data_IF_450663027404
#
_entry.id   IF_450663027404
#
_cell.length_a   1.000
_cell.length_b   1.000
_cell.length_c   1.000
_cell.angle_alpha   90.00
_cell.angle_beta   90.00
_cell.angle_gamma   90.00
#
_symmetry.space_group_name_H-M   'P 1'
#
loop_
_entity.id
_entity.type
_entity.pdbx_description
1 polymer ?
#
# COMPACT_ATOMS: atom_id res chain seq x y z
N UNK A 1 -16.37 -28.18 29.83
CA UNK A 1 -15.27 -26.52 29.30
C UNK A 1 -15.98 -26.97 28.22
N UNK A 2 -16.68 -26.63 27.20
CA UNK A 2 -17.26 -26.96 25.65
C UNK A 2 -16.48 -25.96 25.21
N UNK A 3 -15.38 -26.07 24.44
CA UNK A 3 -15.04 -24.88 23.43
C UNK A 3 -16.65 -25.30 22.03
N UNK A 4 -17.11 -24.20 22.26
CA UNK A 4 -17.72 -23.81 20.89
C UNK A 4 -17.46 -24.05 19.19
N UNK A 5 -17.61 -24.91 18.79
CA UNK A 5 -16.70 -25.24 17.40
C UNK A 5 -17.28 -24.17 16.47
N UNK A 6 -16.91 -22.85 16.03
CA UNK A 6 -17.72 -22.10 15.57
C UNK A 6 -17.91 -22.47 13.89
N UNK A 7 -18.75 -24.03 13.26
CA UNK A 7 -18.53 -24.15 11.84
C UNK A 7 -19.24 -23.32 10.82
N UNK A 8 -18.40 -22.79 9.76
CA UNK A 8 -19.23 -22.34 9.06
C UNK A 8 -19.59 -22.85 8.07
N UNK A 9 -20.97 -22.69 7.19
CA UNK A 9 -21.43 -23.00 6.15
C UNK A 9 -21.31 -22.59 5.02
N UNK A 10 -21.58 -23.01 3.78
CA UNK A 10 -21.12 -22.64 2.57
C UNK A 10 -22.87 -22.38 1.95
N UNK A 11 -22.71 -21.14 1.53
CA UNK A 11 -24.13 -20.15 0.90
C UNK A 11 -24.97 -21.09 0.11
N UNK A 12 -24.19 -21.78 -1.31
CA UNK A 12 -24.40 -22.12 -2.17
C UNK A 12 -24.31 -23.85 -2.22
N UNK A 13 -23.84 -24.22 -1.26
CA UNK A 13 -24.31 -26.25 -0.75
C UNK A 13 -23.98 -26.81 0.68
N UNK A 14 -24.31 -27.22 1.03
CA UNK A 14 -24.69 -28.00 2.88
C UNK A 14 -23.43 -28.26 3.34
N UNK A 15 -22.38 -27.91 2.57
CA UNK A 15 -20.69 -27.84 3.01
C UNK A 15 -20.44 -27.26 3.96
N UNK A 16 -19.71 -27.65 5.30
CA UNK A 16 -19.54 -27.15 6.52
C UNK A 16 -18.14 -26.79 6.39
N UNK A 17 -17.39 -25.55 7.59
CA UNK A 17 -15.90 -25.93 7.20
C UNK A 17 -15.46 -25.40 9.05
N UNK A 18 -14.44 -25.59 8.81
CA UNK A 18 -13.71 -24.89 10.21
C UNK A 18 -13.77 -23.71 10.44
N UNK A 19 -13.02 -23.04 9.09
CA UNK A 19 -12.63 -21.76 9.10
C UNK A 19 -13.28 -21.12 7.58
N UNK A 20 -12.71 -19.76 7.34
CA UNK A 20 -13.37 -18.85 6.55
C UNK A 20 -12.50 -19.03 5.72
N UNK A 21 -11.60 -19.36 5.80
CA UNK A 21 -10.31 -19.20 4.54
C UNK A 21 -10.29 -20.94 3.77
N UNK A 22 -11.04 -22.14 4.42
CA UNK A 22 -11.32 -23.32 3.77
C UNK A 22 -12.72 -22.86 2.80
N UNK A 23 -13.50 -22.26 3.61
CA UNK A 23 -14.76 -22.30 2.87
C UNK A 23 -14.56 -21.21 1.55
N UNK A 24 -13.71 -19.91 1.93
CA UNK A 24 -13.63 -19.29 0.81
C UNK A 24 -12.95 -20.29 -0.55
N UNK A 25 -11.51 -20.85 -0.20
CA UNK A 25 -10.94 -21.65 -1.36
C UNK A 25 -12.36 -22.64 -1.88
N UNK A 26 -13.61 -23.04 -1.36
CA UNK A 26 -13.96 -24.11 -1.75
C UNK A 26 -15.04 -23.11 -2.41
N UNK A 27 -15.60 -21.73 -2.20
CA UNK A 27 -16.61 -21.07 -2.70
C UNK A 27 -15.89 -20.51 -4.23
N UNK A 28 -14.54 -20.79 -4.40
CA UNK A 28 -13.87 -19.61 -5.56
C UNK A 28 -13.94 -21.29 -6.30
N UNK A 29 -13.42 -22.56 -5.96
CA UNK A 29 -12.96 -23.48 -6.33
C UNK A 29 -14.00 -23.82 -7.86
N UNK A 30 -15.35 -24.27 -6.45
CA UNK A 30 -16.57 -25.37 -7.15
C UNK A 30 -17.69 -24.29 -7.00
N UNK A 31 -18.17 -23.07 -6.83
CA UNK A 31 -18.94 -22.02 -7.19
C UNK A 31 -18.64 -20.95 -7.86
N UNK A 32 -17.43 -20.77 -8.05
CA UNK A 32 -16.69 -19.73 -8.95
C UNK A 32 -17.38 -18.49 -8.54
N UNK A 33 -17.50 -18.25 -7.72
CA UNK A 33 -18.15 -17.10 -6.43
C UNK A 33 -16.62 -16.88 -6.02
N UNK A 34 -15.86 -15.58 -6.87
CA UNK A 34 -15.15 -15.11 -6.04
C UNK A 34 -15.53 -14.08 -4.90
N UNK A 35 -15.33 -14.75 -3.61
CA UNK A 35 -15.41 -14.20 -2.53
C UNK A 35 -15.49 -12.92 -1.98
N UNK A 36 -16.60 -12.06 -2.05
CA UNK A 36 -16.29 -10.96 -1.31
C UNK A 36 -15.89 -11.37 0.19
N UNK A 37 -14.05 -11.45 -0.12
CA UNK A 37 -13.35 -11.76 1.03
C UNK A 37 -13.48 -10.16 1.59
N UNK A 38 -14.24 -9.94 2.94
CA UNK A 38 -13.39 -9.50 3.83
C UNK A 38 -12.10 -9.49 4.02
N UNK A 39 -11.31 -9.32 2.97
CA UNK A 39 -9.97 -9.25 2.43
C UNK A 39 -10.08 -7.51 2.97
N UNK A 40 -8.66 -7.19 3.47
CA UNK A 40 -8.42 -6.08 4.22
C UNK A 40 -9.25 -5.09 2.75
N UNK A 41 -9.62 -4.07 3.26
CA UNK A 41 -9.73 -2.82 2.06
C UNK A 41 -8.56 -2.44 1.48
N UNK A 42 -8.26 -2.61 0.34
CA UNK A 42 -7.34 -2.01 -0.35
C UNK A 42 -7.47 -0.75 -0.34
N UNK A 43 -6.79 -0.16 0.63
CA UNK A 43 -6.64 1.53 0.72
C UNK A 43 -5.81 2.30 -0.77
N UNK A 44 -6.23 1.46 -1.91
CA UNK A 44 -4.86 2.26 -2.63
C UNK A 44 -6.23 2.90 -3.56
N UNK A 45 -5.87 4.10 -3.73
CA UNK A 45 -7.35 4.55 -4.40
C UNK A 45 -6.88 5.67 -4.99
N UNK A 46 -7.30 6.10 -6.38
CA UNK A 46 -6.79 7.04 -7.66
C UNK A 46 -7.55 8.47 -6.79
N UNK A 47 -6.50 9.57 -6.90
CA UNK A 47 -7.14 10.87 -6.03
C UNK A 47 -7.64 11.45 -7.57
N UNK A 48 -7.34 11.50 -8.61
CA UNK A 48 -7.40 12.26 -9.90
C UNK A 48 -8.96 11.70 -10.21
N UNK A 49 -9.59 10.23 -9.78
CA UNK A 49 -10.79 10.07 -10.00
C UNK A 49 -11.95 10.76 -9.26
N UNK A 50 -11.10 9.94 -8.03
CA UNK A 50 -11.78 11.34 -6.70
C UNK A 50 -12.40 12.58 -7.29
N UNK A 51 -11.32 13.49 -7.34
CA UNK A 51 -11.92 14.48 -7.53
C UNK A 51 -12.46 15.17 -9.28
N UNK A 52 -12.00 14.88 -9.82
CA UNK A 52 -12.83 14.76 -11.50
C UNK A 52 -13.78 14.20 -11.71
N UNK A 53 -14.38 12.94 -11.80
CA UNK A 53 -15.58 12.28 -11.54
C UNK A 53 -16.39 12.10 -10.23
N UNK A 54 -15.62 12.38 -9.49
CA UNK A 54 -15.96 12.13 -7.73
C UNK A 54 -16.55 10.37 -7.77
N UNK A 55 -15.57 9.60 -8.50
CA UNK A 55 -15.60 8.22 -8.09
C UNK A 55 -14.22 7.64 -7.30
N UNK A 56 -14.65 7.15 -6.45
CA UNK A 56 -13.59 6.67 -5.58
C UNK A 56 -12.75 4.82 -6.55
N UNK A 57 -12.11 4.88 -7.67
CA UNK A 57 -11.62 3.63 -8.15
C UNK A 57 -10.20 3.32 -7.00
N UNK A 58 -10.42 1.72 -6.33
CA UNK A 58 -9.72 1.79 -6.02
C UNK A 58 -9.06 0.14 -6.46
N UNK A 59 -7.69 0.25 -6.01
CA UNK A 59 -6.65 -1.07 -6.68
C UNK A 59 -5.89 -1.89 -5.37
N UNK A 60 -5.82 -2.93 -6.41
CA UNK A 60 -5.09 -3.94 -5.03
C UNK A 60 -3.37 -3.55 -5.20
N UNK A 61 -3.01 -3.10 -6.08
CA UNK A 61 -1.28 -2.95 -6.14
C UNK A 61 -1.29 -1.41 -6.67
N UNK A 62 0.10 -1.27 -6.37
CA UNK A 62 0.73 0.06 -6.70
C UNK A 62 0.94 -0.25 -8.64
N UNK A 63 1.08 -0.89 -9.33
CA UNK A 63 1.53 -0.97 -10.21
C UNK A 63 0.12 -1.00 -10.95
N UNK A 64 -1.30 -1.48 -10.48
CA UNK A 64 -2.59 -1.25 -11.28
C UNK A 64 -2.85 0.39 -11.07
N UNK A 65 -2.89 0.79 -10.01
CA UNK A 65 -2.53 2.25 -9.63
C UNK A 65 -2.23 3.10 -10.92
N UNK A 66 -0.67 2.46 -10.76
CA UNK A 66 0.13 3.97 -12.13
C UNK A 66 -0.37 3.07 -13.32
N UNK A 67 -0.75 1.61 -13.77
CA UNK A 67 -1.10 1.77 -14.85
C UNK A 67 -2.52 2.41 -15.35
N UNK A 68 -3.47 2.06 -14.30
CA UNK A 68 -4.46 3.36 -14.39
C UNK A 68 -4.03 4.80 -14.14
N UNK A 69 -3.09 5.05 -13.66
CA UNK A 69 -2.76 6.70 -14.68
C UNK A 69 -2.18 6.98 -15.71
N UNK A 70 -1.58 6.06 -16.09
CA UNK A 70 -1.36 6.21 -18.17
C UNK A 70 -1.85 6.30 -19.00
N UNK A 71 -3.10 4.91 -18.37
CA UNK A 71 -4.54 4.76 -19.34
C UNK A 71 -5.40 5.52 -19.28
N UNK A 72 -5.99 6.03 -17.56
CA UNK A 72 -6.88 7.44 -17.74
C UNK A 72 -7.06 8.30 -17.43
N UNK A 73 -5.53 8.26 -17.17
CA UNK A 73 -4.95 9.64 -17.03
C UNK A 73 -3.74 10.17 -18.10
N UNK A 74 -3.42 9.66 -18.31
CA UNK A 74 -2.51 9.87 -19.23
C UNK A 74 -1.28 10.72 -18.95
N UNK A 75 -1.16 9.97 -17.44
CA UNK A 75 0.23 10.18 -16.55
C UNK A 75 1.04 9.33 -16.43
N UNK A 76 1.98 9.63 -16.83
CA UNK A 76 3.59 8.04 -16.92
C UNK A 76 4.54 8.28 -15.43
N UNK A 77 4.66 7.71 -14.88
CA UNK A 77 5.43 8.02 -13.41
C UNK A 77 6.72 7.57 -13.91
N UNK A 78 7.51 8.53 -13.47
CA UNK A 78 9.13 8.23 -13.81
C UNK A 78 9.53 7.18 -12.37
N UNK A 79 10.64 6.12 -13.07
CA UNK A 79 10.98 5.01 -12.33
C UNK A 79 12.43 5.40 -12.57
N UNK A 80 13.35 5.13 -11.34
CA UNK A 80 14.92 5.24 -11.38
C UNK A 80 14.99 3.99 -10.31
N UNK A 81 16.36 3.07 -10.78
CA UNK A 81 17.00 2.20 -9.87
C UNK A 81 18.44 2.64 -9.72
N UNK A 82 18.40 2.89 -8.46
CA UNK A 82 19.34 2.99 -7.59
C UNK A 82 20.31 2.22 -6.89
N UNK A 83 21.61 1.87 -6.74
CA UNK A 83 22.48 0.81 -6.44
C UNK A 83 23.09 1.67 -5.21
N UNK A 84 22.96 1.05 -4.29
CA UNK A 84 23.72 1.68 -2.94
C UNK A 84 25.14 0.70 -2.55
N UNK A 85 26.13 0.62 -2.53
CA UNK A 85 27.33 0.04 -2.18
C UNK A 85 27.49 -0.67 -0.52
N UNK A 86 26.56 0.20 0.24
CA UNK A 86 26.34 0.11 1.74
C UNK A 86 24.96 0.77 2.15
N UNK A 87 24.55 0.35 3.41
CA UNK A 87 23.32 1.64 4.19
C UNK A 87 24.22 3.03 4.67
N UNK A 88 25.10 3.04 4.53
CA UNK A 88 25.32 4.61 4.97
C UNK A 88 25.20 5.35 3.73
N UNK A 89 25.75 4.90 2.80
CA UNK A 89 25.09 5.56 1.19
C UNK A 89 23.51 5.87 0.75
N UNK A 90 22.84 4.42 1.50
CA UNK A 90 21.28 4.68 1.14
C UNK A 90 21.08 5.65 2.51
N UNK A 91 21.44 5.86 3.22
CA UNK A 91 20.95 6.50 4.19
C UNK A 91 21.13 8.28 3.52
N UNK A 92 22.84 8.45 3.27
CA UNK A 92 23.08 9.78 2.27
C UNK A 92 21.97 10.12 1.91
N UNK A 93 21.18 9.63 0.79
CA UNK A 93 20.72 9.71 -0.28
C UNK A 93 19.32 9.65 -0.01
N UNK A 94 18.75 8.85 0.87
CA UNK A 94 17.39 9.11 1.99
C UNK A 94 17.37 10.13 2.33
N UNK A 95 18.48 10.69 2.95
CA UNK A 95 18.31 12.16 3.50
C UNK A 95 18.08 13.57 2.34
N UNK A 96 18.81 13.20 1.28
CA UNK A 96 18.52 14.24 0.11
C UNK A 96 16.89 14.34 -0.08
N UNK A 97 16.63 13.14 -0.29
CA UNK A 97 14.99 12.56 -0.85
C UNK A 97 14.31 13.37 0.32
N UNK A 98 14.27 13.05 1.54
CA UNK A 98 13.75 13.50 2.39
C UNK A 98 13.46 15.58 2.78
N UNK A 99 14.43 16.05 2.13
CA UNK A 99 14.71 17.87 1.95
C UNK A 99 13.20 18.32 1.00
N UNK A 100 13.20 17.34 0.00
CA UNK A 100 11.56 17.71 -0.77
C UNK A 100 10.99 17.17 -0.45
N UNK A 101 10.57 15.85 0.06
CA UNK A 101 9.33 14.89 0.38
C UNK A 101 9.06 13.50 1.62
N UNK A 102 8.99 14.13 2.93
CA UNK A 102 8.57 13.13 3.70
C UNK A 102 8.05 11.81 3.24
N UNK A 103 8.56 11.07 3.30
CA UNK A 103 8.42 9.78 3.23
C UNK A 103 8.47 8.84 4.64
N UNK A 104 6.83 8.25 5.06
CA UNK A 104 6.93 7.44 6.16
C UNK A 104 6.81 5.85 5.37
N UNK A 105 7.30 5.04 6.95
CA UNK A 105 7.82 3.83 6.92
C UNK A 105 6.33 2.75 6.13
N UNK A 106 5.91 2.04 5.71
CA UNK A 106 4.63 1.42 5.37
C UNK A 106 4.62 -0.12 5.31
N UNK A 107 5.47 -1.01 5.20
CA UNK A 107 5.84 -2.23 5.80
C UNK A 107 7.49 -2.06 6.02
N UNK A 108 7.69 -3.17 6.85
CA UNK A 108 8.84 -3.86 6.99
C UNK A 108 8.88 -5.38 7.04
N UNK A 109 9.26 -5.78 5.81
CA UNK A 109 9.11 -7.41 5.18
C UNK A 109 10.52 -8.02 5.84
N UNK A 110 10.37 -8.05 7.17
CA UNK A 110 11.82 -9.20 7.48
C UNK A 110 10.78 -10.42 6.98
N UNK A 111 12.15 -10.93 6.05
CA UNK A 111 12.18 -12.36 5.26
C UNK A 111 12.12 -13.06 6.34
N UNK A 112 10.51 -13.62 7.07
CA UNK A 112 10.51 -14.41 8.21
C UNK A 112 10.63 -15.44 8.83
N UNK A 113 11.86 -16.15 7.56
CA UNK A 113 11.78 -17.70 7.96
C UNK A 113 13.51 -18.18 7.89
N UNK A 114 14.29 -16.61 7.54
CA UNK A 114 16.03 -17.01 7.04
C UNK A 114 16.90 -16.61 7.76
N UNK A 115 18.08 -17.09 8.31
CA UNK A 115 19.28 -16.90 8.98
C UNK A 115 19.49 -15.84 8.19
N UNK A 116 19.22 -14.98 7.42
CA UNK A 116 19.89 -14.17 6.50
C UNK A 116 19.45 -12.61 6.68
N UNK A 117 20.25 -11.62 6.57
CA UNK A 117 20.03 -10.29 6.82
C UNK A 117 19.26 -9.68 5.56
N UNK A 118 18.78 -10.28 5.13
CA UNK A 118 17.58 -9.89 3.85
C UNK A 118 16.98 -9.18 4.35
N UNK A 119 16.42 -7.84 4.14
CA UNK A 119 15.22 -7.35 4.11
C UNK A 119 14.56 -6.07 3.42
N UNK A 120 13.14 -6.05 2.71
CA UNK A 120 12.57 -4.99 2.24
C UNK A 120 11.57 -3.92 3.14
N UNK A 121 12.40 -2.97 2.97
CA UNK A 121 11.76 -1.80 3.51
C UNK A 121 10.48 -0.79 2.46
N UNK A 122 9.69 -0.57 2.75
CA UNK A 122 8.21 0.21 1.66
C UNK A 122 8.43 1.44 2.15
N UNK A 123 8.56 2.69 1.68
CA UNK A 123 8.51 3.97 2.17
C UNK A 123 7.19 4.37 0.79
N UNK A 124 6.72 5.21 1.70
CA UNK A 124 5.39 5.56 0.99
C UNK A 124 5.37 7.68 1.25
N UNK A 125 4.74 7.67 0.26
CA UNK A 125 4.38 9.28 0.77
C UNK A 125 3.66 9.74 1.71
N UNK A 126 4.28 10.41 2.57
CA UNK A 126 3.19 10.82 3.87
C UNK A 126 1.81 11.40 3.39
N UNK A 127 1.94 12.07 2.45
CA UNK A 127 0.80 12.92 1.92
C UNK A 127 -0.56 11.44 1.67
N UNK A 128 -0.38 10.61 1.30
CA UNK A 128 -0.78 9.63 1.05
C UNK A 128 -1.76 8.71 2.18
N UNK A 129 -3.24 8.81 1.70
CA UNK A 129 -3.91 8.09 2.68
C UNK A 129 -3.93 6.36 2.67
N UNK A 130 -3.79 6.25 3.78
CA UNK A 130 -3.38 4.53 4.27
C UNK A 130 -4.82 3.80 4.50
N UNK A 131 -5.45 4.59 4.25
CA UNK A 131 -6.95 4.10 5.10
C UNK A 131 -7.37 4.43 6.71
N UNK A 132 -6.68 4.93 7.22
CA UNK A 132 -6.91 5.03 8.65
C UNK A 132 -7.63 6.59 8.64
N UNK A 133 -8.87 6.00 9.26
CA UNK A 133 -10.23 6.25 9.55
C UNK A 133 -10.18 6.66 11.33
N UNK A 134 -9.90 7.99 11.92
CA UNK A 134 -9.96 7.48 13.47
C UNK A 134 -11.27 7.21 13.98
N UNK A 135 -11.74 6.76 14.85
CA UNK A 135 -12.90 6.34 15.22
C UNK A 135 -13.20 7.21 16.70
N UNK A 136 -12.30 7.99 17.08
CA UNK A 136 -12.57 8.86 17.73
C UNK A 136 -14.11 9.89 17.55
N UNK A 137 -14.68 10.40 18.02
CA UNK A 137 -15.43 11.35 17.88
C UNK A 137 -14.96 12.57 17.32
N UNK A 138 -15.37 13.21 16.00
CA UNK A 138 -14.64 14.40 15.45
C UNK A 138 -14.19 15.05 16.44
N UNK A 139 -12.97 15.66 16.75
CA UNK A 139 -12.57 16.69 17.67
C UNK A 139 -12.75 17.74 16.65
N UNK A 140 -12.42 19.17 16.90
CA UNK A 140 -12.64 20.45 16.04
C UNK A 140 -11.20 19.91 15.15
N UNK A 141 -11.11 20.41 14.25
CA UNK A 141 -10.26 20.21 13.24
C UNK A 141 -8.98 21.32 13.07
N UNK A 142 -7.89 20.39 14.20
CA UNK A 142 -6.79 21.40 14.02
C UNK A 142 -6.53 22.74 13.27
N UNK A 143 -6.11 23.79 13.53
CA UNK A 143 -5.89 24.71 12.88
C UNK A 143 -5.25 24.39 11.19
N UNK A 144 -4.21 23.39 11.58
CA UNK A 144 -3.96 22.83 10.70
C UNK A 144 -3.80 21.68 9.32
N UNK A 145 -5.48 21.36 9.75
CA UNK A 145 -5.76 20.79 8.84
C UNK A 145 -5.27 19.12 8.65
N UNK A 146 -6.00 18.23 7.78
CA UNK A 146 -5.03 16.89 7.68
C UNK A 146 -4.43 16.81 6.57
N UNK A 147 -3.17 16.48 6.53
CA UNK A 147 -2.19 16.76 5.42
C UNK A 147 -2.60 15.75 4.66
N UNK A 148 -3.22 14.55 4.50
CA UNK A 148 -3.37 13.52 3.61
C UNK A 148 -4.50 13.48 2.86
N UNK A 149 -4.02 13.17 1.43
CA UNK A 149 -4.70 13.75 0.04
C UNK A 149 -6.06 12.99 -0.18
N UNK A 150 -6.74 11.96 1.07
CA UNK A 150 -7.52 11.15 0.67
C UNK A 150 -7.50 10.46 -0.55
N UNK A 151 -6.38 10.25 -1.24
CA UNK A 151 -6.03 8.88 -2.38
C UNK A 151 -4.48 8.53 -1.95
N UNK A 152 -4.01 7.96 -2.86
CA UNK A 152 -2.93 7.37 -3.03
C UNK A 152 -2.07 7.74 -3.97
N UNK A 153 -1.08 8.65 -3.34
CA UNK A 153 0.42 8.74 -4.07
C UNK A 153 0.72 7.63 -4.77
N UNK A 154 1.34 7.37 -5.89
CA UNK A 154 2.37 6.74 -6.61
C UNK A 154 3.47 6.75 -5.91
N UNK A 155 4.24 8.12 -5.72
CA UNK A 155 5.61 7.90 -5.21
C UNK A 155 5.77 7.53 -4.16
N UNK A 156 6.82 6.35 -4.27
CA UNK A 156 7.78 5.10 -3.66
C UNK A 156 8.80 5.18 -3.77
N UNK A 157 9.15 4.46 -2.56
CA UNK A 157 10.66 4.15 -2.58
C UNK A 157 10.33 2.70 -1.74
N UNK A 158 11.11 1.88 -2.53
CA UNK A 158 11.37 0.07 -2.17
C UNK A 158 13.06 -0.10 -2.27
N UNK A 159 13.02 -0.30 -0.79
CA UNK A 159 14.91 -0.43 -0.12
C UNK A 159 14.79 -1.93 -0.23
N UNK A 160 16.09 -2.88 -0.88
CA UNK A 160 16.11 -4.07 -0.65
C UNK A 160 17.32 -3.65 -0.42
N UNK A 161 17.77 -4.46 1.02
CA UNK A 161 18.89 -4.76 1.53
C UNK A 161 19.39 -6.05 1.44
N UNK A 162 20.42 -6.55 0.67
CA UNK A 162 21.09 -7.41 0.49
C UNK A 162 22.17 -8.15 1.82
N UNK A 163 22.41 -9.29 1.62
CA UNK A 163 23.72 -9.74 3.06
C UNK A 163 24.99 -9.41 2.82
N UNK A 164 25.39 -8.92 1.72
CA UNK A 164 26.71 -7.98 1.27
C UNK A 164 26.71 -6.85 1.58
N UNK A 165 25.63 -6.15 2.33
CA UNK A 165 25.48 -5.10 2.77
C UNK A 165 25.12 -4.01 1.60
N UNK A 166 24.78 -4.47 0.35
CA UNK A 166 24.62 -3.79 -0.30
C UNK A 166 23.43 -3.39 -0.67
N UNK A 167 22.56 -1.96 -0.87
CA UNK A 167 20.74 -1.76 -0.91
C UNK A 167 20.70 -1.31 -2.72
N UNK A 168 19.59 -2.08 -2.75
CA UNK A 168 19.18 -2.00 -4.15
C UNK A 168 17.76 -0.92 -4.08
N UNK A 169 17.72 0.33 -4.36
CA UNK A 169 16.76 1.02 -4.18
C UNK A 169 15.89 1.23 -5.90
N UNK A 170 14.27 0.69 -5.81
CA UNK A 170 13.21 1.34 -6.62
C UNK A 170 12.61 2.53 -6.12
N UNK A 171 13.07 3.46 -7.02
CA UNK A 171 12.35 4.68 -6.64
C UNK A 171 11.42 5.64 -7.63
N UNK A 172 9.84 5.77 -7.12
CA UNK A 172 8.53 6.15 -7.75
C UNK A 172 8.63 7.39 -7.84
N UNK A 173 9.50 8.77 -8.75
CA UNK A 173 9.33 9.93 -7.67
C UNK A 173 8.12 10.91 -8.51
N UNK A 174 7.26 10.34 -9.39
CA UNK A 174 6.69 10.81 -9.73
C UNK A 174 5.21 10.84 -8.13
N UNK A 175 4.74 12.33 -8.06
CA UNK A 175 3.63 12.54 -6.97
C UNK A 175 2.76 12.65 -7.93
N UNK A 176 1.62 12.18 -7.49
CA UNK A 176 0.16 12.85 -8.01
C UNK A 176 -0.93 12.85 -6.95
N UNK A 177 -1.37 14.21 -7.42
CA UNK A 177 -2.80 14.55 -6.85
C UNK A 177 -2.14 15.27 -5.40
N UNK A 178 -1.12 16.23 -4.97
CA UNK A 178 -0.18 16.87 -4.35
C UNK A 178 1.03 17.80 -4.94
N UNK A 179 1.23 18.45 -6.15
CA UNK A 179 2.58 18.54 -6.80
C UNK A 179 2.58 19.91 -6.36
N UNK A 180 1.97 20.75 -5.87
CA UNK A 180 1.45 21.94 -5.48
C UNK A 180 2.21 22.08 -3.77
N UNK A 181 2.35 21.28 -2.61
CA UNK A 181 2.98 20.78 -2.01
C UNK A 181 4.44 20.02 -2.02
N UNK A 182 4.90 20.20 -3.34
CA UNK A 182 6.68 19.77 -3.57
C UNK A 182 7.45 20.98 -4.01
N UNK A 183 6.29 22.20 -3.99
CA UNK A 183 6.90 23.31 -4.51
C UNK A 183 7.66 23.97 -3.11
N UNK A 184 9.00 23.91 -3.13
CA UNK A 184 9.83 24.61 -1.99
C UNK A 184 10.95 25.42 -3.22
#
# INVERSE_FOLDING_TARGET
MDATNNIIKCLVCDKTFVCNSSKNQHMRKFHQIIGTSKGKKNNISCILCSREKQVQKVFGTYLELTKHFEEEHHIQTEEEVIKCSNVEEFNKWMLIQRKSVRYTIRRKNNCSNSKTNRRIVYYDCNRSNNGYESKAVAKFPKAGGNIKIKGTCPSRIIANFEEDGTVTVKYIKSHIGHEEDLRC
#
